data_IF_276687682676
#
_entry.id   IF_276687682676
#
_cell.length_a   1.000
_cell.length_b   1.000
_cell.length_c   1.000
_cell.angle_alpha   90.00
_cell.angle_beta   90.00
_cell.angle_gamma   90.00
#
_symmetry.space_group_name_H-M   'P 1'
#
loop_
_entity.id
_entity.type
_entity.pdbx_description
1 polymer ?
#
# COMPACT_ATOMS: atom_id res chain seq x y z
N UNK A 1 -21.06 -14.47 26.13
CA UNK A 1 -20.91 -14.54 24.45
C UNK A 1 -20.27 -13.21 23.87
N UNK A 2 -20.97 -12.22 24.34
CA UNK A 2 -20.76 -11.14 23.37
C UNK A 2 -19.56 -10.24 23.45
N UNK A 3 -18.71 -10.82 24.29
CA UNK A 3 -17.31 -10.04 24.51
C UNK A 3 -16.12 -10.19 23.27
N UNK A 4 -16.53 -11.73 22.74
CA UNK A 4 -15.33 -11.89 21.46
C UNK A 4 -16.11 -11.70 20.38
N UNK A 5 -17.29 -11.46 19.96
CA UNK A 5 -17.42 -10.78 18.54
C UNK A 5 -17.50 -9.10 18.64
N UNK A 6 -17.12 -8.49 19.86
CA UNK A 6 -16.75 -6.88 19.64
C UNK A 6 -15.71 -7.00 19.77
N UNK A 7 -14.81 -7.78 20.32
CA UNK A 7 -13.01 -7.88 20.21
C UNK A 7 -12.32 -8.03 18.82
N UNK A 8 -13.30 -9.21 18.25
CA UNK A 8 -13.08 -9.86 16.97
C UNK A 8 -13.66 -8.87 15.96
N UNK A 9 -14.79 -7.98 15.77
CA UNK A 9 -14.78 -6.68 15.17
C UNK A 9 -13.97 -5.58 15.20
N UNK A 10 -13.72 -5.26 16.13
CA UNK A 10 -12.65 -4.34 16.46
C UNK A 10 -11.19 -4.27 16.11
N UNK A 11 -10.66 -6.17 15.79
CA UNK A 11 -9.26 -6.33 15.60
C UNK A 11 -9.08 -6.12 13.93
N UNK A 12 -10.15 -6.76 13.13
CA UNK A 12 -10.76 -6.74 12.33
C UNK A 12 -10.66 -5.20 11.57
N UNK A 13 -11.53 -4.27 12.35
CA UNK A 13 -11.87 -3.14 11.52
C UNK A 13 -10.30 -2.19 11.76
N UNK A 14 -9.33 -2.98 13.04
CA UNK A 14 -7.84 -2.16 12.72
C UNK A 14 -7.19 -2.31 11.88
N UNK A 15 -7.54 -4.07 11.51
CA UNK A 15 -6.17 -4.89 10.24
C UNK A 15 -6.66 -4.12 8.91
N UNK A 16 -8.09 -3.84 8.83
CA UNK A 16 -8.48 -3.48 7.20
C UNK A 16 -7.89 -1.97 7.27
N UNK A 17 -7.84 -1.08 8.79
CA UNK A 17 -7.01 0.69 8.85
C UNK A 17 -5.85 0.14 8.11
N UNK A 18 -5.06 -1.19 8.75
CA UNK A 18 -3.66 -1.02 8.28
C UNK A 18 -2.82 -1.35 6.98
N UNK A 19 -4.17 -2.35 6.84
CA UNK A 19 -4.31 -2.92 4.84
C UNK A 19 -4.25 -1.74 4.46
N UNK A 20 -5.44 -0.67 4.66
CA UNK A 20 -5.58 0.10 3.50
C UNK A 20 -4.39 1.29 3.51
N UNK A 21 -4.04 1.89 4.35
CA UNK A 21 -2.65 2.37 4.08
C UNK A 21 -1.63 2.06 3.92
N UNK A 22 -1.30 0.89 4.46
CA UNK A 22 0.03 0.17 3.52
C UNK A 22 -0.45 -0.17 2.01
N UNK A 23 -1.55 -0.32 1.57
CA UNK A 23 -2.05 -0.28 -0.21
C UNK A 23 -1.46 1.08 -0.49
N UNK A 24 -2.22 2.08 -0.25
CA UNK A 24 -2.37 3.41 -0.40
C UNK A 24 -0.31 3.77 -0.42
N UNK A 25 0.45 3.82 0.92
CA UNK A 25 2.13 3.55 1.00
C UNK A 25 2.61 2.69 -0.09
N UNK A 26 2.02 1.81 -0.42
CA UNK A 26 2.54 1.45 -1.57
C UNK A 26 2.19 1.68 -3.77
N UNK A 27 1.24 2.69 -3.29
CA UNK A 27 1.03 3.25 -4.40
C UNK A 27 -0.18 2.64 -5.06
N UNK A 28 -1.36 2.01 -4.41
CA UNK A 28 -2.29 1.45 -4.95
C UNK A 28 -3.61 2.88 -4.65
N UNK A 29 -4.45 2.81 -5.41
CA UNK A 29 -5.54 3.46 -5.09
C UNK A 29 -7.26 3.08 -5.31
N UNK A 30 -7.51 3.26 -4.66
CA UNK A 30 -9.12 2.83 -4.61
C UNK A 30 -10.14 3.05 -5.88
N UNK A 31 -10.69 2.50 -6.44
CA UNK A 31 -12.12 3.10 -7.14
C UNK A 31 -13.35 2.52 -6.36
N UNK A 32 -14.13 3.24 -5.89
CA UNK A 32 -15.10 2.81 -5.33
C UNK A 32 -16.50 3.15 -6.29
N UNK A 33 -17.58 1.96 -6.10
CA UNK A 33 -19.01 2.37 -7.17
C UNK A 33 -20.24 2.39 -5.68
N UNK A 34 -20.68 3.26 -6.16
CA UNK A 34 -21.45 4.39 -5.30
C UNK A 34 -23.15 4.20 -6.06
N UNK A 35 -24.27 4.15 -5.15
CA UNK A 35 -25.31 4.23 -5.35
C UNK A 35 -25.95 5.76 -5.36
N UNK A 36 -26.58 6.16 -5.88
CA UNK A 36 -26.73 7.80 -6.02
C UNK A 36 -28.15 7.76 -7.09
N UNK A 37 -28.96 8.44 -6.74
CA UNK A 37 -30.26 8.44 -7.04
C UNK A 37 -30.57 7.85 -7.81
N UNK A 38 -30.59 6.35 -8.03
CA UNK A 38 -30.98 5.56 -8.69
C UNK A 38 -30.08 4.82 -9.90
N UNK A 39 -28.81 5.50 -9.87
CA UNK A 39 -27.56 5.29 -10.62
C UNK A 39 -26.57 4.98 -9.91
N UNK A 40 -25.50 4.12 -10.54
CA UNK A 40 -24.21 4.35 -9.75
C UNK A 40 -23.01 5.28 -10.58
N UNK A 41 -22.53 5.64 -9.40
CA UNK A 41 -21.38 6.44 -10.30
C UNK A 41 -19.81 5.94 -9.95
N UNK A 42 -18.72 6.14 -10.16
CA UNK A 42 -17.29 6.25 -10.12
C UNK A 42 -16.52 7.19 -9.00
N UNK A 43 -15.80 6.80 -8.47
CA UNK A 43 -15.21 7.68 -7.24
C UNK A 43 -13.74 7.17 -7.10
N UNK A 44 -13.01 7.81 -6.83
CA UNK A 44 -11.08 7.20 -6.88
C UNK A 44 -10.88 7.85 -5.65
N UNK A 45 -9.79 7.50 -5.04
CA UNK A 45 -9.03 7.59 -3.91
C UNK A 45 -8.78 7.03 -3.72
N UNK A 46 -7.92 7.54 -2.05
CA UNK A 46 -7.11 6.54 -0.85
C UNK A 46 -8.38 6.31 0.48
N UNK A 47 -9.69 7.27 0.41
CA UNK A 47 -10.60 7.12 1.52
C UNK A 47 -11.37 6.34 0.65
N UNK A 48 -11.70 4.91 1.56
CA UNK A 48 -13.00 3.98 1.07
C UNK A 48 -14.33 5.12 1.87
N UNK A 49 -14.95 5.17 1.25
CA UNK A 49 -16.24 5.14 1.69
C UNK A 49 -17.73 4.21 1.73
N UNK A 50 -17.98 4.57 3.24
CA UNK A 50 -18.42 3.34 3.86
C UNK A 50 -19.62 2.48 3.20
N UNK A 51 -20.29 3.60 2.31
CA UNK A 51 -21.52 3.28 1.62
C UNK A 51 -21.27 2.75 -0.06
N UNK A 52 -20.25 2.07 0.02
CA UNK A 52 -19.86 1.76 -1.70
C UNK A 52 -20.61 0.03 -1.49
N UNK A 53 -20.77 0.42 -2.67
CA UNK A 53 -21.19 -1.02 -3.27
C UNK A 53 -20.55 -1.94 -3.90
N UNK A 54 -19.03 -1.53 -3.90
CA UNK A 54 -18.08 -2.49 -4.26
C UNK A 54 -17.00 -1.45 -4.71
N UNK A 55 -15.65 -2.07 -3.82
CA UNK A 55 -14.30 -1.09 -3.93
C UNK A 55 -13.61 -2.26 -4.84
N UNK A 56 -12.58 -1.53 -5.65
CA UNK A 56 -11.33 -2.44 -6.58
C UNK A 56 -10.31 -1.45 -6.29
N UNK A 57 -9.16 -1.78 -6.06
CA UNK A 57 -8.11 -1.65 -6.17
C UNK A 57 -7.25 -1.60 -7.59
N UNK A 58 -6.14 -0.79 -7.79
CA UNK A 58 -4.99 -1.11 -8.94
C UNK A 58 -3.96 -0.01 -8.59
N UNK A 59 -3.10 0.10 -9.40
CA UNK A 59 -1.73 1.52 -9.52
C UNK A 59 -2.17 2.28 -9.51
N UNK A 60 -1.89 3.54 -8.73
CA UNK A 60 -2.07 4.77 -8.88
C UNK A 60 -2.17 5.85 -10.04
N UNK A 61 -0.54 5.45 -11.07
CA UNK A 61 -1.21 5.95 -12.02
C UNK A 61 -1.76 6.24 -13.07
N UNK A 62 -2.58 4.54 -13.10
CA UNK A 62 -3.08 4.66 -14.41
C UNK A 62 -4.83 4.57 -13.54
N UNK A 63 -5.07 5.09 -12.05
CA UNK A 63 -6.36 4.78 -11.68
C UNK A 63 -7.42 5.97 -12.02
N UNK A 64 -6.86 7.35 -12.46
CA UNK A 64 -7.68 7.99 -13.20
C UNK A 64 -7.92 7.62 -13.97
N UNK A 65 -7.33 7.52 -15.26
CA UNK A 65 -7.56 7.26 -16.48
C UNK A 65 -8.54 5.91 -16.88
N UNK A 66 -8.11 4.38 -16.41
CA UNK A 66 -9.09 3.62 -16.19
C UNK A 66 -10.75 4.51 -15.91
N UNK A 67 -10.61 5.32 -14.77
CA UNK A 67 -11.64 5.27 -14.23
C UNK A 67 -13.08 6.60 -15.13
N UNK A 68 -12.21 7.33 -15.80
CA UNK A 68 -12.55 8.01 -16.89
C UNK A 68 -13.14 7.51 -18.01
N UNK A 69 -12.16 6.51 -18.07
CA UNK A 69 -12.48 5.83 -19.33
C UNK A 69 -13.82 4.59 -19.18
N UNK A 70 -14.11 3.89 -18.09
CA UNK A 70 -15.00 3.57 -17.60
C UNK A 70 -16.51 4.35 -17.06
N UNK A 71 -16.34 5.51 -16.69
CA UNK A 71 -17.32 6.09 -16.84
C UNK A 71 -17.93 6.75 -18.04
N UNK A 72 -16.82 6.45 -19.44
CA UNK A 72 -17.17 6.87 -20.49
C UNK A 72 -17.64 5.57 -21.47
N UNK A 73 -17.97 4.17 -21.34
CA UNK A 73 -18.41 3.32 -21.92
C UNK A 73 -19.67 2.98 -21.07
N UNK A 74 -19.50 3.46 -19.27
CA UNK A 74 -20.79 2.73 -18.94
C UNK A 74 -22.15 3.59 -19.12
N UNK A 75 -21.92 5.01 -20.00
CA UNK A 75 -23.38 5.62 -20.11
C UNK A 75 -23.24 6.40 -18.94
N UNK A 76 -24.73 7.13 -18.94
CA UNK A 76 -24.98 8.38 -18.49
C UNK A 76 -25.82 7.56 -16.41
N UNK A 77 -26.30 6.57 -17.02
CA UNK A 77 -27.10 5.84 -15.57
C UNK A 77 -27.09 4.59 -15.59
N UNK A 78 -25.81 4.19 -15.71
CA UNK A 78 -25.16 2.82 -15.69
C UNK A 78 -25.83 2.38 -14.02
N UNK A 79 -26.21 0.73 -13.74
CA UNK A 79 -26.00 0.21 -13.18
C UNK A 79 -24.55 -0.45 -12.50
N UNK A 80 -24.66 -1.06 -10.81
CA UNK A 80 -22.99 -1.67 -10.62
C UNK A 80 -22.21 -2.31 -11.41
N UNK A 81 -22.97 -3.48 -11.85
CA UNK A 81 -22.86 -4.58 -13.29
C UNK A 81 -22.32 -3.86 -14.18
N UNK A 82 -23.02 -3.01 -14.71
CA UNK A 82 -22.26 -2.35 -15.65
C UNK A 82 -21.18 -1.45 -15.59
N UNK A 83 -21.15 -0.74 -14.82
CA UNK A 83 -19.81 -0.17 -14.38
C UNK A 83 -18.68 -1.09 -13.88
N UNK A 84 -18.79 -2.29 -13.50
CA UNK A 84 -18.03 -2.92 -13.27
C UNK A 84 -17.09 -3.45 -14.50
N UNK A 85 -18.07 -3.77 -15.37
CA UNK A 85 -17.62 -4.43 -16.64
C UNK A 85 -17.04 -3.48 -17.60
N UNK A 86 -17.51 -2.24 -17.31
CA UNK A 86 -16.60 -1.02 -18.23
C UNK A 86 -14.92 -1.08 -17.24
N UNK A 87 -15.49 -1.24 -15.97
CA UNK A 87 -13.98 -0.71 -15.52
C UNK A 87 -12.99 -2.21 -15.83
N UNK A 88 -13.51 -3.23 -15.95
CA UNK A 88 -12.29 -4.28 -16.66
C UNK A 88 -12.23 -4.20 -17.77
N UNK A 89 -12.95 -3.71 -18.59
CA UNK A 89 -12.50 -3.35 -19.92
C UNK A 89 -11.41 -2.25 -19.90
N UNK A 90 -11.68 -0.78 -19.77
CA UNK A 90 -11.26 0.10 -19.49
C UNK A 90 -9.49 -0.46 -18.36
N UNK A 91 -9.66 -1.38 -17.84
CA UNK A 91 -8.08 -1.98 -16.62
C UNK A 91 -7.39 -2.67 -17.89
N UNK A 92 -8.24 -3.43 -18.60
CA UNK A 92 -7.79 -4.49 -19.86
C UNK A 92 -7.36 -3.39 -20.82
N UNK A 93 -7.51 -2.31 -21.46
CA UNK A 93 -6.94 -1.62 -21.68
C UNK A 93 -5.83 -0.63 -21.39
N UNK A 94 -5.46 -0.43 -20.44
CA UNK A 94 -4.29 0.05 -19.73
C UNK A 94 -3.30 -0.89 -19.07
N UNK A 95 -3.67 -2.32 -19.58
CA UNK A 95 -2.68 -3.33 -19.17
C UNK A 95 -2.74 -3.58 -17.01
N UNK A 96 -3.56 -2.68 -16.92
CA UNK A 96 -4.06 -2.60 -15.14
C UNK A 96 -4.82 -4.20 -14.62
N UNK A 97 -4.63 -4.33 -13.68
CA UNK A 97 -5.44 -5.45 -13.02
C UNK A 97 -5.93 -4.88 -11.72
N UNK A 98 -7.54 -4.74 -12.13
CA UNK A 98 -8.32 -4.78 -10.82
C UNK A 98 -8.18 -5.88 -9.76
N UNK A 99 -7.56 -5.74 -8.37
CA UNK A 99 -7.73 -6.34 -7.51
C UNK A 99 -9.50 -5.91 -6.40
N UNK A 100 -10.24 -7.15 -6.82
CA UNK A 100 -11.90 -6.62 -5.51
C UNK A 100 -10.55 -6.72 -3.93
N UNK A 101 -11.93 -5.81 -3.30
CA UNK A 101 -11.46 -5.28 -1.99
C UNK A 101 -10.44 -6.07 -1.26
N UNK A 102 -11.51 -7.18 -0.43
CA UNK A 102 -11.15 -7.83 0.30
C UNK A 102 -10.42 -8.64 -0.04
N UNK A 103 -10.13 -9.25 -1.18
CA UNK A 103 -8.44 -10.03 -1.90
C UNK A 103 -7.16 -8.98 -1.64
N UNK A 104 -7.17 -7.76 -1.96
CA UNK A 104 -6.49 -6.53 -1.68
C UNK A 104 -6.10 -6.55 -0.35
N UNK A 105 -7.15 -6.76 0.84
CA UNK A 105 -7.04 -6.47 2.34
C UNK A 105 -6.59 -7.94 2.88
N UNK A 106 -7.09 -8.88 2.24
CA UNK A 106 -6.09 -10.56 2.80
C UNK A 106 -4.73 -10.13 2.09
N UNK A 107 -4.59 -10.29 1.02
CA UNK A 107 -3.08 -10.26 0.47
C UNK A 107 -1.90 -9.26 1.23
N UNK A 108 -2.60 -7.92 1.56
CA UNK A 108 -1.67 -6.94 2.42
C UNK A 108 -1.51 -7.20 3.72
N UNK A 109 -2.51 -7.90 4.50
CA UNK A 109 -2.38 -8.35 5.80
C UNK A 109 -1.35 -9.24 5.94
N UNK A 110 -1.05 -9.85 4.78
CA UNK A 110 -0.12 -11.34 4.69
C UNK A 110 0.80 -10.53 4.32
N UNK A 111 0.84 -9.35 3.16
CA UNK A 111 2.34 -9.15 3.00
C UNK A 111 2.92 -8.47 4.43
N UNK A 112 2.02 -7.75 5.29
CA UNK A 112 2.17 -6.87 6.54
C UNK A 112 2.96 -7.96 7.78
N UNK A 113 1.84 -9.41 7.43
CA UNK A 113 2.60 -10.20 8.33
C UNK A 113 4.20 -10.86 8.02
N UNK A 114 4.40 -10.84 6.80
CA UNK A 114 6.09 -11.60 6.46
C UNK A 114 6.91 -10.58 6.43
N UNK A 115 6.32 -8.97 6.20
CA UNK A 115 7.27 -7.96 6.65
C UNK A 115 7.62 -7.59 8.10
N UNK A 116 6.58 -7.62 8.66
CA UNK A 116 7.34 -8.08 10.20
C UNK A 116 7.72 -9.30 10.98
N UNK A 117 7.34 -10.09 10.24
CA UNK A 117 8.87 -11.78 10.15
C UNK A 117 10.14 -11.43 10.14
N UNK A 118 10.03 -10.38 8.81
CA UNK A 118 11.25 -10.42 8.39
C UNK A 118 11.96 -9.14 9.34
N UNK A 119 11.39 -8.36 9.66
CA UNK A 119 12.10 -7.46 10.89
C UNK A 119 12.99 -7.99 11.95
N UNK A 120 12.16 -9.27 12.29
CA UNK A 120 11.99 -10.41 13.29
C UNK A 120 13.08 -11.23 13.09
N UNK A 121 13.29 -11.44 11.76
CA UNK A 121 14.80 -12.08 11.37
C UNK A 121 16.00 -11.34 11.18
N UNK A 122 15.57 -10.01 11.03
CA UNK A 122 16.65 -8.99 11.28
C UNK A 122 17.05 -8.68 12.61
N UNK A 123 16.18 -8.48 13.27
CA UNK A 123 16.66 -8.53 14.95
C UNK A 123 17.01 -9.54 15.53
N UNK A 124 16.62 -11.11 14.98
CA UNK A 124 17.43 -12.06 15.23
C UNK A 124 18.83 -12.85 14.72
N UNK A 125 18.99 -11.96 13.70
CA UNK A 125 20.57 -11.58 13.12
C UNK A 125 21.29 -10.97 13.28
N UNK A 126 20.55 -9.82 14.45
CA UNK A 126 22.03 -9.30 14.32
C UNK A 126 21.94 -8.02 13.44
N UNK A 127 21.70 -8.29 12.56
CA UNK A 127 21.46 -7.01 11.20
C UNK A 127 20.57 -5.88 11.28
N UNK A 128 19.74 -5.84 11.94
CA UNK A 128 19.16 -4.78 12.75
C UNK A 128 20.05 -3.83 13.58
N UNK A 129 20.82 -4.34 14.36
CA UNK A 129 22.14 -3.90 14.89
C UNK A 129 22.82 -3.16 14.53
N UNK A 130 23.07 -3.67 12.66
CA UNK A 130 24.45 -3.19 11.69
C UNK A 130 23.59 -1.59 11.09
N UNK A 131 22.50 -1.93 10.98
CA UNK A 131 21.16 -0.77 10.66
C UNK A 131 21.50 0.18 11.62
N UNK A 132 21.09 -0.24 12.76
CA UNK A 132 21.39 0.78 14.00
C UNK A 132 22.78 1.74 13.99
N UNK A 133 23.74 1.17 13.79
CA UNK A 133 24.96 1.53 13.98
C UNK A 133 25.24 2.63 12.61
N UNK A 134 24.64 2.13 11.55
CA UNK A 134 24.77 2.94 10.70
C UNK A 134 24.09 4.17 10.69
N UNK A 135 22.80 3.78 11.01
CA UNK A 135 22.11 5.36 10.69
C UNK A 135 22.80 6.51 11.99
N UNK A 136 23.27 5.88 13.32
CA UNK A 136 23.57 6.83 14.11
C UNK A 136 25.12 7.37 13.77
N UNK A 137 25.92 6.64 12.72
CA UNK A 137 26.86 6.83 11.87
C UNK A 137 26.57 7.68 11.48
N UNK A 138 25.77 7.91 10.45
CA UNK A 138 25.24 8.74 9.36
C UNK A 138 24.31 10.40 9.64
N UNK A 139 24.01 10.02 11.11
CA UNK A 139 23.27 11.01 11.47
C UNK A 139 24.41 11.99 12.37
N UNK A 140 24.94 11.34 12.56
CA UNK A 140 26.41 12.24 13.54
C UNK A 140 27.63 12.93 12.35
N UNK A 141 27.50 11.77 11.24
CA UNK A 141 28.24 12.61 10.12
C UNK A 141 27.24 14.13 9.38
N UNK A 142 26.18 13.53 8.95
CA UNK A 142 25.67 14.88 8.89
C UNK A 142 24.95 16.28 10.03
N UNK A 143 25.48 15.64 11.15
CA UNK A 143 25.46 16.74 12.26
C UNK A 143 26.36 18.08 12.23
N UNK A 144 27.76 17.04 12.17
CA UNK A 144 29.13 17.19 12.07
C UNK A 144 29.47 18.64 10.64
N UNK A 145 28.33 18.47 9.70
CA UNK A 145 28.12 19.35 8.20
C UNK A 145 27.32 20.60 8.39
N UNK A 146 26.53 20.55 9.63
CA UNK A 146 25.44 21.45 10.14
C UNK A 146 24.17 20.77 8.97
N UNK A 147 24.21 19.75 8.52
CA UNK A 147 23.01 19.48 8.35
C UNK A 147 21.99 18.32 8.71
N UNK A 148 20.63 18.40 8.11
CA UNK A 148 19.48 17.80 8.68
C UNK A 148 19.55 16.45 8.38
N UNK A 149 19.24 15.88 9.13
CA UNK A 149 19.49 14.27 8.82
C UNK A 149 17.75 13.73 9.42
N UNK A 150 17.57 12.85 8.40
CA UNK A 150 16.23 12.00 8.67
C UNK A 150 15.79 11.45 10.04
N UNK A 151 14.86 11.67 10.47
CA UNK A 151 14.31 11.01 11.74
C UNK A 151 14.18 9.22 11.98
N UNK A 152 14.55 8.58 12.86
CA UNK A 152 14.89 7.30 13.29
C UNK A 152 13.68 6.36 12.42
N UNK A 153 12.52 7.40 12.48
CA UNK A 153 11.17 6.27 12.37
C UNK A 153 11.18 6.30 10.75
N UNK A 154 11.79 7.63 10.31
CA UNK A 154 11.62 7.55 8.91
C UNK A 154 12.53 6.44 7.92
N UNK A 155 13.71 6.29 8.94
CA UNK A 155 14.46 5.54 8.29
C UNK A 155 14.35 3.90 8.55
N UNK A 156 13.56 3.88 9.80
CA UNK A 156 12.86 2.22 9.57
C UNK A 156 11.78 1.83 8.81
N UNK A 157 11.01 3.24 8.21
CA UNK A 157 9.83 3.33 7.47
C UNK A 157 10.65 2.98 6.08
N UNK A 158 11.75 3.62 5.69
CA UNK A 158 12.37 3.29 4.50
C UNK A 158 12.73 1.87 4.35
N UNK A 159 13.66 1.44 5.21
CA UNK A 159 13.61 -0.38 5.86
C UNK A 159 12.95 -1.20 5.22
N UNK A 160 11.82 -0.53 6.12
CA UNK A 160 10.71 -1.40 5.57
C UNK A 160 10.09 -1.43 4.66
N UNK A 161 10.15 -0.43 3.59
CA UNK A 161 9.58 -0.32 2.20
C UNK A 161 10.54 -1.36 1.33
N UNK A 162 12.01 -1.00 1.41
CA UNK A 162 13.02 -2.01 0.87
C UNK A 162 13.04 -3.09 1.06
N UNK A 163 12.40 -3.95 2.11
CA UNK A 163 12.01 -4.90 2.18
C UNK A 163 11.24 -5.78 1.48
N UNK A 164 10.06 -4.37 0.92
CA UNK A 164 8.95 -5.24 0.18
C UNK A 164 9.31 -5.55 -1.12
N UNK A 165 9.80 -5.23 -2.17
CA UNK A 165 10.56 -6.46 -3.32
C UNK A 165 11.01 -7.74 -2.67
N UNK A 166 12.12 -7.64 -1.98
CA UNK A 166 12.34 -9.05 -1.53
C UNK A 166 11.44 -10.19 -1.20
N UNK A 167 10.25 -9.41 -0.19
CA UNK A 167 9.22 -10.67 -0.45
C UNK A 167 8.15 -10.62 -0.37
N UNK A 168 8.18 -10.19 -2.07
CA UNK A 168 7.47 -10.38 -3.38
C UNK A 168 8.07 -11.20 -4.11
N UNK A 169 9.10 -10.89 -4.52
CA UNK A 169 9.87 -11.95 -5.49
C UNK A 169 10.34 -13.41 -4.87
N UNK A 170 10.19 -13.44 -4.28
CA UNK A 170 11.17 -15.01 -3.12
C UNK A 170 12.31 -15.00 -2.73
N UNK A 171 12.95 -13.68 -3.38
CA UNK A 171 14.39 -13.89 -2.94
C UNK A 171 14.79 -13.03 -2.03
N UNK A 172 14.92 -13.83 -1.02
CA UNK A 172 16.02 -13.91 -0.05
C UNK A 172 17.10 -12.59 -0.22
N UNK A 173 16.49 -11.69 0.93
CA UNK A 173 18.08 -10.47 0.70
C UNK A 173 18.86 -11.10 1.99
N UNK A 174 20.58 -11.00 1.27
CA UNK A 174 21.40 -11.39 1.87
C UNK A 174 21.94 -10.85 3.23
N UNK A 175 22.06 -9.09 3.32
CA UNK A 175 22.89 -8.51 4.12
C UNK A 175 21.76 -7.02 4.25
N UNK A 176 21.38 -6.68 5.34
CA UNK A 176 20.70 -4.89 5.09
C UNK A 176 21.60 -4.10 4.77
N UNK A 177 23.18 -4.31 4.65
CA UNK A 177 23.66 -3.55 3.94
C UNK A 177 23.38 -2.88 2.58
N UNK A 178 22.87 -3.98 1.80
CA UNK A 178 22.45 -3.66 0.36
C UNK A 178 21.56 -3.04 -0.02
N UNK A 179 20.55 -2.95 1.19
CA UNK A 179 19.22 -1.76 1.04
C UNK A 179 19.92 -0.34 1.74
N UNK A 180 21.01 -0.29 2.30
CA UNK A 180 21.87 1.30 2.72
C UNK A 180 21.67 2.37 1.60
N UNK A 181 21.65 2.29 0.29
CA UNK A 181 21.54 3.24 -0.76
C UNK A 181 20.22 3.64 -0.49
N UNK A 182 18.78 2.42 -0.63
CA UNK A 182 18.07 3.26 -0.94
C UNK A 182 17.00 3.70 0.32
N UNK A 183 17.88 3.27 1.71
CA UNK A 183 17.39 3.44 2.94
C UNK A 183 18.05 5.28 3.18
N UNK A 184 19.25 5.57 2.88
CA UNK A 184 19.64 6.75 3.47
C UNK A 184 20.67 7.58 2.34
N UNK A 185 19.65 6.99 0.74
CA UNK A 185 20.45 8.04 -0.15
C UNK A 185 19.31 8.95 -0.35
N UNK A 186 19.92 9.93 -1.17
CA UNK A 186 19.12 10.74 -1.36
C UNK A 186 17.36 10.46 -1.86
N UNK A 187 16.35 10.98 -1.85
CA UNK A 187 15.33 10.50 -2.33
C UNK A 187 15.42 10.63 -3.89
N UNK A 188 14.94 9.29 -4.09
CA UNK A 188 14.98 9.42 -5.97
C UNK A 188 13.50 9.77 -5.89
N UNK A 189 14.00 11.37 -6.48
CA UNK A 189 12.53 12.28 -6.94
C UNK A 189 12.92 10.96 -8.39
N UNK A 190 12.11 10.59 -9.44
CA UNK A 190 11.43 10.30 -10.31
C UNK A 190 10.34 11.45 -10.60
N UNK A 191 11.35 12.35 -11.87
CA UNK A 191 10.41 13.37 -12.57
C UNK A 191 9.73 12.54 -12.84
#
# INVERSE_FOLDING_TARGET
>A
MHVDADRAKMTTSSETKAAIKYLVATGATAISILARDGACEIRVGTKIDPHAISVVWLREPNAIAVSRQARREAGERPDAATIMSALRRAAAHWNEMLTPHDLAIERTTDAIRRLDAAMEGLRASGQLSIFNQHYRAARDAAASKDTGFMPYEVALSRLRMALVPHLSGGKGFGDVTELFTDIFGPPEFTD
#
